data_IF_575948931500
#
_entry.id   IF_575948931500
#
_cell.length_a   1.000
_cell.length_b   1.000
_cell.length_c   1.000
_cell.angle_alpha   90.00
_cell.angle_beta   90.00
_cell.angle_gamma   90.00
#
_symmetry.space_group_name_H-M   'P 1'
#
loop_
_entity.id
_entity.type
_entity.pdbx_description
1 polymer ?
#
# COMPACT_ATOMS: atom_id res chain seq x y z
N UNK A 1 19.76 17.54 72.04
CA UNK A 1 20.12 17.61 70.19
C UNK A 1 19.03 16.34 70.26
N UNK A 2 17.86 16.15 69.85
CA UNK A 2 16.54 15.48 70.21
C UNK A 2 16.41 14.60 69.16
N UNK A 3 16.23 13.49 69.04
CA UNK A 3 15.63 11.83 68.72
C UNK A 3 14.71 12.30 67.40
N UNK A 4 13.65 13.21 67.72
CA UNK A 4 13.00 14.18 66.47
C UNK A 4 13.62 14.45 65.29
N UNK A 5 14.94 14.79 65.70
CA UNK A 5 15.89 15.57 64.17
C UNK A 5 16.78 13.81 63.14
N UNK A 6 17.06 13.08 63.91
CA UNK A 6 17.22 11.82 63.29
C UNK A 6 16.40 10.99 62.44
N UNK A 7 15.00 11.13 62.62
CA UNK A 7 14.12 10.50 62.01
C UNK A 7 13.80 10.99 60.71
N UNK A 8 14.26 12.41 60.52
CA UNK A 8 13.69 13.56 59.37
C UNK A 8 14.89 13.20 58.20
N UNK A 9 16.02 13.03 58.64
CA UNK A 9 17.06 12.64 57.67
C UNK A 9 17.47 11.42 57.11
N UNK A 10 17.05 10.24 57.62
CA UNK A 10 16.71 8.90 57.46
C UNK A 10 15.80 9.05 56.65
N UNK A 11 14.83 9.67 56.50
CA UNK A 11 13.64 9.77 55.94
C UNK A 11 13.24 10.51 54.64
N UNK A 12 14.32 11.05 55.07
CA UNK A 12 14.73 11.99 52.87
C UNK A 12 15.35 11.30 52.91
N UNK A 13 16.81 10.58 53.25
CA UNK A 13 17.69 9.79 52.11
C UNK A 13 17.61 8.46 51.32
N UNK A 14 16.15 8.19 51.91
CA UNK A 14 15.74 6.88 51.22
C UNK A 14 14.81 7.21 50.40
N UNK A 15 14.31 8.22 50.11
CA UNK A 15 13.06 8.43 49.04
C UNK A 15 13.59 9.68 48.22
N UNK A 16 15.34 9.16 47.80
CA UNK A 16 15.82 9.91 46.56
C UNK A 16 16.33 8.94 45.40
N UNK A 17 16.45 7.42 45.88
CA UNK A 17 16.84 6.48 45.12
C UNK A 17 15.80 5.47 44.51
N UNK A 18 14.77 5.72 44.41
CA UNK A 18 14.04 4.95 43.19
C UNK A 18 13.18 6.46 42.59
N UNK A 19 14.33 7.24 42.05
CA UNK A 19 13.61 7.23 40.66
C UNK A 19 14.70 6.30 39.70
N UNK A 20 13.19 5.05 39.88
CA UNK A 20 13.14 4.08 38.62
C UNK A 20 12.99 4.80 37.24
N UNK A 21 14.09 5.03 36.70
CA UNK A 21 14.11 5.01 35.22
C UNK A 21 13.22 3.95 34.85
N UNK A 22 12.49 4.40 34.59
CA UNK A 22 11.69 3.02 33.56
C UNK A 22 12.22 3.60 32.01
N UNK A 23 13.08 3.62 31.58
CA UNK A 23 13.46 3.46 30.39
C UNK A 23 12.26 2.44 30.05
N UNK A 24 10.73 2.72 29.34
CA UNK A 24 10.05 1.85 28.47
C UNK A 24 10.57 2.55 27.40
N UNK A 25 11.40 0.71 27.17
CA UNK A 25 11.85 0.62 25.69
C UNK A 25 10.76 0.21 25.37
N UNK A 26 10.36 1.35 24.34
CA UNK A 26 9.42 1.43 22.94
C UNK A 26 9.66 0.14 22.60
N UNK A 27 9.37 -1.21 23.08
CA UNK A 27 9.19 -2.21 22.16
C UNK A 27 9.00 -1.84 20.30
N UNK A 28 10.15 -1.95 19.76
CA UNK A 28 10.41 -1.39 18.09
C UNK A 28 8.90 -1.98 17.75
N UNK A 29 8.10 -2.10 17.52
CA UNK A 29 6.79 -2.86 16.58
C UNK A 29 7.01 -2.70 15.33
N UNK A 30 7.83 -4.23 14.87
CA UNK A 30 8.19 -3.87 13.44
C UNK A 30 7.42 -5.46 13.02
N UNK A 31 7.75 -6.38 11.70
CA UNK A 31 6.68 -7.62 11.36
C UNK A 31 5.67 -7.14 10.60
N UNK A 32 5.58 -8.52 10.88
CA UNK A 32 3.91 -8.35 10.72
C UNK A 32 3.06 -7.57 11.41
N UNK A 33 2.93 -7.79 12.84
CA UNK A 33 2.29 -6.49 13.81
C UNK A 33 2.19 -5.24 13.34
N UNK A 34 3.67 -4.68 13.03
CA UNK A 34 3.05 -3.38 12.20
C UNK A 34 2.73 -2.80 11.14
N UNK A 35 3.07 -4.13 10.28
CA UNK A 35 2.24 -3.97 8.81
C UNK A 35 0.91 -4.18 9.39
N UNK A 36 0.08 -4.83 9.73
CA UNK A 36 -1.25 -5.26 10.38
C UNK A 36 -1.92 -3.37 11.04
N UNK A 37 -1.18 -3.11 11.67
CA UNK A 37 -1.45 -1.78 12.51
C UNK A 37 -1.89 -0.56 11.75
N UNK A 38 -0.25 -0.43 10.65
CA UNK A 38 -0.69 0.16 9.27
C UNK A 38 -2.03 0.41 8.44
N UNK A 39 -1.85 -1.03 8.03
CA UNK A 39 -3.46 -1.88 7.19
C UNK A 39 -4.75 -1.07 7.98
N UNK A 40 -5.10 -1.83 9.20
CA UNK A 40 -6.54 -1.49 9.65
C UNK A 40 -6.52 0.37 9.95
N UNK A 41 -5.15 0.62 10.14
CA UNK A 41 -5.23 2.28 9.77
C UNK A 41 -5.61 3.03 8.72
N UNK A 42 -4.81 2.89 8.17
CA UNK A 42 -5.42 2.90 6.54
C UNK A 42 -7.12 2.32 6.13
N UNK A 43 -7.56 1.24 6.18
CA UNK A 43 -8.57 0.65 5.99
C UNK A 43 -9.42 1.69 6.91
N UNK A 44 -9.00 1.66 8.49
CA UNK A 44 -10.28 3.02 9.03
C UNK A 44 -10.65 4.16 8.43
N UNK A 45 -9.92 4.74 8.13
CA UNK A 45 -9.54 6.22 7.19
C UNK A 45 -10.86 6.11 6.13
N UNK A 46 -10.38 4.95 5.44
CA UNK A 46 -11.28 4.86 4.24
C UNK A 46 -12.61 5.02 4.42
N UNK A 47 -13.24 3.80 4.99
CA UNK A 47 -14.21 4.04 5.48
C UNK A 47 -14.93 4.56 6.18
N UNK A 48 -14.29 5.63 6.96
CA UNK A 48 -14.06 7.03 7.69
C UNK A 48 -14.58 8.46 6.77
N UNK A 49 -14.06 7.91 5.58
CA UNK A 49 -13.92 9.15 4.73
C UNK A 49 -12.68 10.33 4.77
N UNK A 50 -11.55 9.90 6.00
CA UNK A 50 -10.99 10.64 6.36
C UNK A 50 -9.57 10.76 4.87
N UNK A 51 -10.53 10.99 3.96
CA UNK A 51 -9.12 11.29 2.56
C UNK A 51 -8.06 12.33 2.84
N UNK A 52 -8.17 13.28 3.87
CA UNK A 52 -7.28 13.93 4.05
C UNK A 52 -5.92 14.11 4.52
N UNK A 53 -6.57 12.44 5.63
CA UNK A 53 -5.25 12.10 6.11
C UNK A 53 -4.96 10.80 5.32
N UNK A 54 -5.70 10.17 4.41
CA UNK A 54 -4.71 8.94 3.20
C UNK A 54 -3.93 9.85 2.17
N UNK A 55 -4.34 10.98 1.85
CA UNK A 55 -3.59 12.25 1.24
C UNK A 55 -2.23 12.49 1.80
N UNK A 56 -2.23 12.68 3.16
CA UNK A 56 -1.38 12.93 3.69
C UNK A 56 0.17 12.04 4.09
N UNK A 57 -0.85 11.25 4.58
CA UNK A 57 0.10 9.39 4.90
C UNK A 57 0.54 9.24 3.51
N UNK A 58 0.26 8.86 2.47
CA UNK A 58 0.52 8.57 1.29
C UNK A 58 1.70 9.47 0.76
N UNK A 59 1.30 11.14 1.09
CA UNK A 59 3.06 12.01 0.33
C UNK A 59 3.74 11.80 1.56
N UNK A 60 3.29 11.69 3.12
CA UNK A 60 5.02 11.67 4.01
C UNK A 60 5.06 10.85 3.21
N UNK A 61 4.72 9.48 3.09
CA UNK A 61 5.33 7.71 3.11
C UNK A 61 6.24 7.95 1.36
N UNK A 62 5.61 8.61 0.19
CA UNK A 62 6.47 9.01 -0.51
C UNK A 62 7.79 9.84 -0.93
N UNK A 63 7.56 11.07 0.13
CA UNK A 63 8.70 11.88 -0.14
C UNK A 63 9.85 11.20 1.32
N UNK A 64 9.34 11.10 2.17
CA UNK A 64 10.74 10.53 3.34
C UNK A 64 10.95 8.85 2.95
N UNK A 65 10.32 8.44 1.53
CA UNK A 65 10.66 6.75 1.36
C UNK A 65 10.80 5.99 2.12
N UNK A 66 9.36 6.22 3.30
CA UNK A 66 9.56 5.49 4.98
C UNK A 66 9.24 3.98 4.70
N UNK A 67 10.01 3.08 5.46
CA UNK A 67 10.06 2.09 5.73
C UNK A 67 9.76 1.91 7.07
N UNK A 68 9.43 0.71 7.41
CA UNK A 68 9.71 -0.59 8.70
C UNK A 68 10.50 -0.43 9.19
N UNK A 69 11.09 -0.86 10.43
CA UNK A 69 12.64 -1.00 10.63
C UNK A 69 13.09 -2.23 10.01
N UNK A 70 12.54 -3.17 9.44
CA UNK A 70 12.85 -4.51 8.42
C UNK A 70 13.17 -3.77 7.00
N UNK A 71 13.30 -2.72 7.15
CA UNK A 71 13.35 -2.12 5.62
C UNK A 71 12.23 -2.38 4.47
N UNK A 72 11.52 -2.98 4.65
CA UNK A 72 9.98 -2.96 4.08
C UNK A 72 9.09 -1.33 3.77
N UNK A 73 9.11 -1.25 2.49
CA UNK A 73 8.45 0.02 2.26
C UNK A 73 7.02 0.22 2.98
N UNK A 74 6.52 1.29 3.76
CA UNK A 74 5.37 1.71 4.18
C UNK A 74 4.44 1.82 3.03
N UNK A 75 5.09 2.64 2.15
CA UNK A 75 3.78 3.20 0.88
C UNK A 75 3.19 1.76 0.43
N UNK A 76 4.26 0.30 0.23
CA UNK A 76 3.50 -0.62 -0.64
C UNK A 76 2.17 -1.17 0.82
N UNK A 77 2.38 -1.29 1.73
CA UNK A 77 1.47 -1.67 2.81
C UNK A 77 0.67 -1.15 2.64
N UNK A 78 0.28 0.49 2.51
CA UNK A 78 -0.33 1.62 2.14
C UNK A 78 -1.42 1.18 1.69
N UNK A 79 -0.86 1.36 -0.07
CA UNK A 79 -1.91 0.93 -1.57
C UNK A 79 -2.12 -0.51 -1.12
N UNK A 80 -1.61 -1.28 -0.26
CA UNK A 80 -2.50 -2.98 -0.32
C UNK A 80 -3.60 -3.19 0.25
N UNK A 81 -3.88 -2.29 1.26
CA UNK A 81 -4.97 -2.00 1.50
C UNK A 81 -6.40 -1.61 0.46
N UNK A 82 -5.92 -1.23 0.07
CA UNK A 82 -6.98 -1.21 -1.17
C UNK A 82 -6.89 -2.41 -2.29
N UNK A 83 -6.61 -3.50 -2.30
CA UNK A 83 -6.60 -4.37 -3.32
C UNK A 83 -8.03 -5.17 -2.98
N UNK A 84 -8.52 -5.26 -1.92
CA UNK A 84 -9.70 -5.15 -1.53
C UNK A 84 -10.57 -4.90 -0.64
N UNK A 85 -12.01 -5.09 -0.58
CA UNK A 85 -12.93 -4.63 0.92
C UNK A 85 -12.99 -5.77 1.91
N UNK A 86 -13.17 -4.94 2.77
CA UNK A 86 -13.34 -6.23 3.91
C UNK A 86 -14.22 -7.32 3.94
N UNK A 87 -14.99 -7.34 2.91
CA UNK A 87 -16.11 -8.55 2.80
C UNK A 87 -16.05 -8.34 1.09
N UNK A 88 -15.45 -9.66 0.63
CA UNK A 88 -15.60 -9.53 -0.91
C UNK A 88 -16.69 -10.16 -1.77
N UNK A 89 -18.04 -9.63 -0.85
CA UNK A 89 -19.11 -9.93 -1.71
C UNK A 89 -19.67 -8.73 -2.67
N UNK A 90 -20.36 -9.25 -3.39
CA UNK A 90 -20.77 -8.17 -4.62
C UNK A 90 -20.86 -6.80 -3.96
N UNK A 91 -21.81 -6.73 -2.95
CA UNK A 91 -22.39 -5.73 -2.11
C UNK A 91 -21.20 -4.73 -1.28
N UNK A 92 -20.26 -5.95 -0.25
CA UNK A 92 -18.41 -5.74 0.04
C UNK A 92 -17.92 -4.40 -1.63
N UNK A 93 -17.95 -5.18 -2.48
CA UNK A 93 -17.26 -3.95 -3.38
C UNK A 93 -17.62 -3.22 -4.12
N UNK A 94 -19.20 -3.00 -3.82
CA UNK A 94 -20.06 -1.93 -4.56
C UNK A 94 -19.47 -1.09 -3.49
N UNK A 95 -19.97 -1.15 -2.58
CA UNK A 95 -19.63 -0.20 -1.11
C UNK A 95 -18.32 0.31 -1.15
N UNK A 96 -17.22 -0.45 -1.03
CA UNK A 96 -15.82 -0.04 -1.80
C UNK A 96 -15.31 0.85 -2.84
N UNK A 97 -16.01 0.49 -3.81
CA UNK A 97 -15.93 1.48 -4.75
C UNK A 97 -16.69 2.81 -4.91
N UNK A 98 -17.26 2.75 -3.93
CA UNK A 98 -18.00 4.03 -3.88
C UNK A 98 -17.11 4.98 -3.04
N UNK A 99 -16.64 4.06 -2.02
CA UNK A 99 -15.58 5.10 -0.92
C UNK A 99 -14.88 5.69 -1.63
N UNK A 100 -14.01 5.17 -2.75
CA UNK A 100 -13.22 5.28 -3.95
C UNK A 100 -13.24 6.51 -4.76
N UNK A 101 -14.54 6.19 -5.58
CA UNK A 101 -15.03 7.22 -6.31
C UNK A 101 -15.45 8.67 -5.49
N UNK A 102 -15.90 8.74 -4.30
CA UNK A 102 -15.74 9.80 -3.32
C UNK A 102 -14.83 10.30 -3.27
N UNK A 103 -13.45 9.47 -3.09
CA UNK A 103 -12.33 10.19 -3.11
C UNK A 103 -11.40 10.79 -4.22
N UNK A 104 -11.62 10.03 -5.03
CA UNK A 104 -11.43 10.29 -6.48
C UNK A 104 -12.33 11.94 -6.79
N UNK A 105 -13.46 12.24 -6.60
CA UNK A 105 -14.15 13.13 -6.16
C UNK A 105 -13.64 14.16 -5.88
N UNK A 106 -13.65 14.15 -4.61
CA UNK A 106 -12.97 15.58 -3.82
C UNK A 106 -11.85 15.38 -4.29
N UNK A 107 -10.65 14.56 -4.71
CA UNK A 107 -9.40 15.12 -5.17
C UNK A 107 -9.46 14.74 -6.28
N UNK A 108 -9.77 15.46 -7.32
CA UNK A 108 -9.37 14.50 -9.06
C UNK A 108 -8.28 15.06 -9.44
N UNK A 109 -7.37 15.72 -9.01
CA UNK A 109 -5.52 15.68 -9.29
C UNK A 109 -4.76 14.84 -8.44
N UNK A 110 -5.23 14.24 -7.34
CA UNK A 110 -4.85 12.89 -6.62
C UNK A 110 -4.15 12.20 -7.15
N UNK A 111 -2.73 11.65 -7.20
CA UNK A 111 -2.40 10.48 -7.67
C UNK A 111 -2.45 9.17 -6.79
N UNK A 112 -2.28 9.67 -5.24
CA UNK A 112 -2.67 8.92 -4.30
C UNK A 112 -4.16 8.32 -4.58
N UNK A 113 -5.44 8.83 -4.81
CA UNK A 113 -6.57 8.31 -4.88
C UNK A 113 -6.73 7.17 -6.29
N UNK A 114 -5.52 8.17 -7.67
CA UNK A 114 -5.85 7.37 -8.72
C UNK A 114 -5.34 5.70 -8.41
N UNK A 115 -3.85 6.06 -8.15
CA UNK A 115 -3.41 4.72 -7.44
C UNK A 115 -4.35 3.60 -6.63
N UNK A 116 -4.46 4.33 -5.37
CA UNK A 116 -5.37 3.31 -4.34
C UNK A 116 -6.82 2.51 -5.38
N UNK A 117 -7.43 3.30 -6.15
CA UNK A 117 -8.99 3.01 -7.11
C UNK A 117 -8.06 1.67 -8.34
N UNK A 118 -6.90 2.26 -8.77
CA UNK A 118 -6.82 1.43 -9.45
C UNK A 118 -6.02 -0.20 -8.84
N UNK A 119 -5.54 -0.01 -7.69
CA UNK A 119 -4.83 -1.66 -7.34
C UNK A 119 -6.52 -2.11 -6.51
N UNK A 120 -7.58 -1.16 -6.16
CA UNK A 120 -8.70 -1.86 -6.24
C UNK A 120 -9.77 -2.54 -7.49
N UNK A 121 -9.15 -2.07 -8.83
CA UNK A 121 -9.58 -2.91 -9.97
C UNK A 121 -8.79 -3.93 -10.20
N UNK A 122 -7.43 -3.46 -9.83
CA UNK A 122 -6.66 -5.12 -10.01
C UNK A 122 -7.20 -5.93 -9.40
N UNK A 123 -7.38 -5.90 -8.37
CA UNK A 123 -7.80 -6.62 -7.16
C UNK A 123 -9.37 -7.27 -7.54
N UNK A 124 -10.17 -6.52 -7.62
CA UNK A 124 -11.29 -6.75 -7.92
C UNK A 124 -11.23 -7.75 -9.59
N UNK A 125 -10.19 -7.62 -10.45
CA UNK A 125 -10.05 -8.67 -11.68
C UNK A 125 -9.66 -9.58 -11.22
N UNK A 126 -8.67 -9.91 -10.55
CA UNK A 126 -8.16 -11.33 -9.57
C UNK A 126 -8.90 -11.72 -9.20
N UNK A 127 -9.92 -11.42 -8.40
CA UNK A 127 -10.89 -12.19 -7.80
C UNK A 127 -11.63 -12.65 -8.38
N UNK A 128 -12.17 -12.03 -9.89
CA UNK A 128 -12.84 -12.63 -10.70
C UNK A 128 -12.30 -13.82 -11.53
N UNK A 129 -10.88 -13.72 -12.00
CA UNK A 129 -9.42 -14.62 -12.53
C UNK A 129 -9.83 -16.41 -11.80
N UNK A 130 -9.85 -15.80 -10.07
CA UNK A 130 -9.89 -17.08 -8.87
C UNK A 130 -8.35 -17.43 -8.88
N UNK A 131 -8.11 -17.99 -7.82
CA UNK A 131 -6.99 -18.56 -7.36
C UNK A 131 -6.15 -19.87 -7.95
N UNK A 132 -6.92 -20.48 -9.59
CA UNK A 132 -6.82 -21.67 -9.71
C UNK A 132 -5.48 -21.12 -11.05
N UNK A 133 -4.89 -22.36 -11.41
CA UNK A 133 -3.55 -22.28 -12.89
C UNK A 133 -4.16 -21.40 -14.03
N UNK A 134 -3.15 -21.00 -14.87
CA UNK A 134 -3.95 -20.15 -15.95
C UNK A 134 -4.78 -21.01 -16.60
N UNK A 135 -4.41 -22.26 -16.80
CA UNK A 135 -5.15 -23.42 -17.57
C UNK A 135 -6.43 -23.77 -17.10
N UNK A 136 -6.69 -23.47 -16.05
CA UNK A 136 -7.64 -23.70 -15.28
C UNK A 136 -9.26 -22.38 -14.95
N UNK A 137 -8.66 -21.07 -15.37
CA UNK A 137 -9.22 -20.32 -15.09
C UNK A 137 -10.55 -19.81 -17.02
N UNK A 138 -11.86 -19.69 -16.16
CA UNK A 138 -12.54 -19.66 -17.20
C UNK A 138 -12.57 -18.47 -18.25
N UNK A 139 -13.23 -18.27 -19.55
CA UNK A 139 -13.19 -17.72 -20.19
C UNK A 139 -13.79 -16.26 -20.04
N UNK A 140 -14.61 -16.41 -18.71
CA UNK A 140 -15.22 -15.48 -18.49
C UNK A 140 -14.66 -15.16 -17.26
N UNK A 141 -13.95 -15.51 -16.19
CA UNK A 141 -13.08 -14.72 -15.70
C UNK A 141 -11.79 -14.70 -16.07
N UNK A 142 -10.89 -14.72 -16.79
CA UNK A 142 -10.01 -14.09 -18.30
C UNK A 142 -11.15 -12.71 -18.89
N UNK A 143 -12.32 -12.73 -19.30
CA UNK A 143 -12.65 -11.31 -19.85
C UNK A 143 -12.81 -10.22 -18.72
N UNK A 144 -13.53 -10.68 -17.12
CA UNK A 144 -13.39 -9.96 -16.29
C UNK A 144 -12.27 -9.33 -15.93
N UNK A 145 -11.24 -9.93 -15.53
CA UNK A 145 -9.89 -9.55 -15.34
C UNK A 145 -9.41 -8.78 -16.60
N UNK A 146 -9.54 -9.18 -17.83
CA UNK A 146 -9.07 -8.07 -19.09
C UNK A 146 -9.78 -6.71 -18.68
N UNK A 147 -11.29 -7.00 -18.44
CA UNK A 147 -12.01 -5.62 -18.25
C UNK A 147 -11.65 -4.80 -17.14
N UNK A 148 -11.24 -5.75 -15.88
CA UNK A 148 -10.98 -4.59 -14.79
C UNK A 148 -9.32 -3.75 -14.95
N UNK A 149 -8.57 -5.07 -15.31
CA UNK A 149 -7.25 -4.36 -16.16
C UNK A 149 -7.37 -2.93 -16.48
N UNK A 150 -8.06 -2.95 -17.14
CA UNK A 150 -8.35 -1.66 -18.38
C UNK A 150 -9.08 -0.32 -17.29
N UNK A 151 -9.27 -0.84 -16.58
CA UNK A 151 -10.21 0.40 -15.98
C UNK A 151 -9.14 1.10 -14.73
N UNK A 152 -8.10 -0.15 -14.42
CA UNK A 152 -6.71 -0.01 -13.71
C UNK A 152 -6.06 0.97 -14.51
N UNK A 153 -5.43 0.97 -15.51
CA UNK A 153 -5.02 1.66 -16.89
C UNK A 153 -5.36 2.54 -16.91
N UNK A 154 -6.23 2.96 -17.00
CA UNK A 154 -6.93 4.53 -17.50
C UNK A 154 -6.72 5.06 -16.47
N UNK A 155 -6.97 4.94 -15.37
CA UNK A 155 -6.87 5.61 -13.93
C UNK A 155 -5.13 5.78 -13.63
N UNK A 156 -4.37 5.27 -14.42
CA UNK A 156 -2.92 5.10 -14.37
C UNK A 156 -1.88 5.60 -15.19
N UNK A 157 -2.41 5.49 -16.45
CA UNK A 157 -1.96 5.67 -18.29
C UNK A 157 -1.42 7.07 -18.41
N UNK A 158 -2.10 8.16 -17.67
CA UNK A 158 -1.47 9.38 -17.96
C UNK A 158 -0.96 10.15 -16.24
N UNK A 159 0.58 10.22 -16.55
CA UNK A 159 1.60 10.82 -15.73
C UNK A 159 1.01 12.12 -15.14
N UNK A 160 0.93 12.31 -13.85
CA UNK A 160 0.77 13.55 -13.64
C UNK A 160 1.92 14.88 -14.44
N UNK A 161 1.71 16.10 -14.11
CA UNK A 161 2.59 17.25 -15.14
C UNK A 161 4.10 17.17 -14.31
N UNK A 162 3.86 17.09 -13.15
CA UNK A 162 5.31 17.34 -12.55
C UNK A 162 5.78 16.07 -12.09
N UNK A 163 6.87 15.54 -12.56
CA UNK A 163 7.28 13.71 -11.66
C UNK A 163 7.01 14.43 -10.16
N UNK A 164 7.28 15.12 -9.49
CA UNK A 164 7.47 15.36 -8.22
C UNK A 164 6.11 14.79 -7.82
N UNK A 165 4.98 14.61 -8.27
CA UNK A 165 3.91 14.61 -8.22
C UNK A 165 3.46 13.22 -8.00
N UNK A 166 4.33 12.78 -8.84
CA UNK A 166 3.73 10.97 -8.96
C UNK A 166 4.61 9.91 -7.99
N UNK A 167 3.84 8.95 -8.57
CA UNK A 167 4.02 7.38 -7.45
C UNK A 167 5.08 6.46 -7.77
N UNK A 168 5.42 5.98 -6.94
CA UNK A 168 6.46 4.76 -7.07
C UNK A 168 5.69 3.68 -7.41
N UNK A 169 4.16 3.80 -6.77
CA UNK A 169 3.56 2.47 -6.93
C UNK A 169 2.71 2.29 -7.88
N UNK A 170 2.54 3.78 -8.45
CA UNK A 170 1.84 3.81 -10.40
C UNK A 170 2.63 2.88 -10.91
N UNK A 171 3.95 2.33 -10.96
CA UNK A 171 4.77 1.66 -12.06
C UNK A 171 4.99 0.47 -11.46
N UNK A 172 4.56 0.24 -10.49
CA UNK A 172 4.37 -1.63 -9.75
C UNK A 172 2.88 -1.83 -10.56
N UNK A 173 2.02 -1.16 -10.13
CA UNK A 173 0.60 -1.59 -10.76
C UNK A 173 0.63 -2.09 -12.47
N UNK A 174 1.49 -0.68 -13.17
CA UNK A 174 1.35 -0.55 -14.59
C UNK A 174 2.24 -1.87 -14.80
N UNK A 175 2.96 -2.37 -14.25
CA UNK A 175 3.82 -3.77 -14.32
C UNK A 175 2.85 -4.58 -14.42
N UNK A 176 2.33 -4.65 -13.37
CA UNK A 176 1.01 -5.72 -13.45
C UNK A 176 -0.18 -6.16 -14.57
N UNK A 177 -0.68 -4.51 -14.87
CA UNK A 177 -1.25 -4.52 -15.87
C UNK A 177 -0.49 -4.79 -17.45
N UNK A 178 0.38 -4.36 -17.28
CA UNK A 178 1.49 -5.05 -18.22
C UNK A 178 1.41 -6.26 -18.78
N UNK A 179 1.62 -6.77 -17.64
CA UNK A 179 1.88 -8.39 -17.78
C UNK A 179 0.30 -8.99 -17.79
N UNK A 180 -0.81 -8.64 -17.59
CA UNK A 180 -1.69 -9.10 -17.69
C UNK A 180 -2.88 -9.03 -19.02
N UNK A 181 -2.17 -7.96 -19.49
CA UNK A 181 -2.60 -6.99 -20.83
C UNK A 181 -1.65 -8.22 -22.55
N UNK A 182 -0.56 -8.66 -21.86
CA UNK A 182 0.21 -9.24 -22.94
C UNK A 182 0.80 -8.26 -23.84
N UNK A 183 1.65 -7.34 -23.22
CA UNK A 183 2.40 -6.43 -23.33
C UNK A 183 3.68 -7.44 -23.72
N UNK A 184 4.52 -6.68 -25.10
CA UNK A 184 5.68 -7.14 -25.47
C UNK A 184 6.76 -6.95 -25.02
N UNK A 185 7.79 -7.57 -24.91
CA UNK A 185 8.68 -7.79 -23.76
C UNK A 185 9.65 -6.36 -23.69
N UNK A 186 9.82 -5.81 -25.12
CA UNK A 186 10.33 -4.53 -25.40
C UNK A 186 9.41 -3.11 -24.24
N UNK A 187 8.16 -3.19 -24.62
CA UNK A 187 7.14 -2.09 -23.74
C UNK A 187 7.45 -2.03 -22.20
N UNK A 188 7.43 -3.74 -22.19
CA UNK A 188 7.58 -4.43 -20.60
C UNK A 188 8.65 -3.47 -19.88
N UNK A 189 9.92 -4.05 -20.31
CA UNK A 189 11.47 -3.58 -20.24
C UNK A 189 11.50 -2.14 -20.40
N UNK A 190 10.74 -1.49 -21.12
CA UNK A 190 10.86 0.04 -21.20
C UNK A 190 10.25 0.57 -19.64
N UNK A 191 9.00 0.00 -19.73
CA UNK A 191 8.34 0.86 -18.55
C UNK A 191 9.17 0.50 -17.14
N UNK A 192 9.90 -0.81 -16.59
CA UNK A 192 10.18 -1.12 -15.91
C UNK A 192 11.74 -0.16 -15.70
N UNK A 193 12.37 0.03 -16.90
CA UNK A 193 13.28 0.93 -16.63
C UNK A 193 13.36 2.33 -16.24
N UNK A 194 11.94 3.03 -16.86
CA UNK A 194 10.87 4.05 -16.37
C UNK A 194 10.85 4.07 -15.01
N UNK A 195 10.67 2.74 -14.45
CA UNK A 195 10.03 2.82 -12.68
C UNK A 195 10.94 2.80 -11.97
N UNK A 196 12.36 2.08 -12.31
CA UNK A 196 13.73 2.18 -11.90
C UNK A 196 14.35 3.44 -11.71
N UNK A 197 14.36 4.01 -12.81
CA UNK A 197 14.92 5.52 -12.48
C UNK A 197 14.20 6.53 -12.37
N UNK A 198 12.73 6.67 -11.72
CA UNK A 198 12.04 7.45 -11.18
C UNK A 198 12.35 7.10 -9.81
N UNK A 199 12.59 6.01 -9.13
CA UNK A 199 12.94 5.19 -7.94
C UNK A 199 13.67 4.10 -7.55
N UNK A 200 14.79 4.47 -7.66
CA UNK A 200 15.02 2.91 -7.38
C UNK A 200 15.04 2.31 -6.53
N UNK A 201 15.10 3.15 -5.31
CA UNK A 201 14.83 2.59 -4.12
C UNK A 201 13.60 1.83 -3.56
N UNK A 202 12.49 1.73 -4.47
CA UNK A 202 11.47 1.16 -4.18
C UNK A 202 11.65 -0.28 -4.59
N UNK A 203 11.47 -0.83 -3.78
CA UNK A 203 12.54 -2.22 -4.22
C UNK A 203 11.08 -3.46 -4.64
N UNK A 204 9.75 -2.78 -4.31
CA UNK A 204 8.78 -3.86 -5.36
C UNK A 204 9.08 -3.87 -6.78
N UNK A 205 9.10 -2.79 -7.59
CA UNK A 205 9.35 -2.66 -8.78
C UNK A 205 10.35 -3.52 -9.27
N UNK A 206 11.27 -4.24 -8.58
CA UNK A 206 12.12 -5.27 -8.59
C UNK A 206 11.63 -6.59 -8.69
N UNK A 207 11.10 -6.91 -7.51
CA UNK A 207 10.19 -8.13 -7.33
C UNK A 207 9.35 -8.53 -8.26
N UNK A 208 8.03 -7.23 -9.44
CA UNK A 208 7.69 -7.57 -9.85
C UNK A 208 8.29 -7.99 -11.46
N UNK A 209 9.51 -7.28 -11.61
CA UNK A 209 10.26 -7.70 -12.97
C UNK A 209 10.84 -9.44 -12.74
N UNK A 210 11.52 -9.79 -11.78
CA UNK A 210 11.93 -11.11 -11.91
C UNK A 210 10.73 -12.30 -11.48
N UNK A 211 9.59 -11.66 -11.34
CA UNK A 211 8.38 -12.90 -10.42
C UNK A 211 7.65 -12.97 -12.05
N UNK A 212 8.23 -11.84 -13.30
CA UNK A 212 7.47 -12.59 -14.36
C UNK A 212 7.94 -13.71 -15.15
N UNK A 213 6.57 -14.72 -15.34
CA UNK A 213 7.08 -15.88 -16.22
C UNK A 213 7.23 -15.62 -17.14
N UNK A 214 7.93 -16.58 -18.24
CA UNK A 214 8.80 -16.12 -19.51
C UNK A 214 8.00 -16.71 -20.24
N UNK A 215 7.16 -17.24 -20.11
CA UNK A 215 5.21 -17.41 -20.97
C UNK A 215 4.34 -17.89 -19.70
N UNK A 216 3.61 -16.52 -20.42
CA UNK A 216 2.06 -16.40 -19.73
C UNK A 216 1.47 -16.39 -21.30
N UNK A 217 0.97 -17.84 -20.69
CA UNK A 217 -0.46 -17.95 -21.85
C UNK A 217 -1.26 -17.10 -21.23
N UNK A 218 -1.61 -16.45 -21.89
CA UNK A 218 -2.82 -15.33 -21.51
C UNK A 218 -3.68 -15.65 -23.27
N UNK A 219 -4.44 -16.82 -23.04
CA UNK A 219 -5.96 -17.00 -23.79
C UNK A 219 -6.07 -15.42 -24.80
N UNK A 220 -5.41 -15.14 -25.98
CA UNK A 220 -5.85 -14.36 -26.64
C UNK A 220 -7.56 -14.33 -27.12
N UNK A 221 -8.61 -13.65 -26.65
CA UNK A 221 -9.82 -13.61 -27.53
C UNK A 221 -10.15 -13.08 -28.60
#
# INVERSE_FOLDING_TARGET
MKMTDMIIALGITILVLIVECTTASSQLIDGPVAREHLERQVSALLYQENFSELERMATDFRTNKSKFPDGTSKLRYYYGVFSAPKSSTLEGWKRFFAKLDAWLQKYPKSITARVAAAEAWIGYGAEARGSGFADTVTEEGWRLLHQRMEKAYSLLAKKPKRPSDDCPHRYDLLLIIAQYQGWTRPQYEALFHEAITFDPSYQVINVNYYSRPTTIIIPVS
#
